data_IF_578162223817
#
_entry.id   IF_578162223817
#
_cell.length_a   1.000
_cell.length_b   1.000
_cell.length_c   1.000
_cell.angle_alpha   90.00
_cell.angle_beta   90.00
_cell.angle_gamma   90.00
#
_symmetry.space_group_name_H-M   'P 1'
#
loop_
_entity.id
_entity.type
_entity.pdbx_description
1 polymer ?
#
# COMPACT_ATOMS: atom_id res chain seq x y z
N UNK A 1 14.77 51.30 -33.06
CA UNK A 1 15.55 50.30 -33.30
C UNK A 1 15.74 49.68 -32.09
N UNK A 2 14.98 48.88 -31.25
CA UNK A 2 15.00 48.28 -30.21
C UNK A 2 14.72 46.78 -30.79
N UNK A 3 16.21 45.68 -30.95
CA UNK A 3 16.09 44.39 -30.94
C UNK A 3 15.64 43.72 -29.59
N UNK A 4 14.82 43.41 -29.48
CA UNK A 4 14.16 42.16 -28.54
C UNK A 4 14.39 40.91 -28.63
N UNK A 5 15.70 40.43 -28.20
CA UNK A 5 16.05 39.38 -28.05
C UNK A 5 15.40 38.44 -27.54
N UNK A 6 14.15 37.35 -28.40
CA UNK A 6 13.21 36.63 -27.78
C UNK A 6 14.24 35.46 -27.39
N UNK A 7 15.31 34.92 -26.21
CA UNK A 7 15.77 34.19 -25.73
C UNK A 7 14.89 32.62 -25.39
N UNK A 8 13.99 32.52 -26.32
CA UNK A 8 13.68 30.96 -25.89
C UNK A 8 15.05 30.01 -25.25
N UNK A 9 14.38 29.78 -23.68
CA UNK A 9 15.26 28.88 -23.21
C UNK A 9 15.43 27.48 -24.18
N UNK A 10 16.26 26.56 -24.78
CA UNK A 10 15.99 25.51 -25.03
C UNK A 10 15.43 24.54 -24.64
N UNK A 11 14.02 23.81 -24.75
CA UNK A 11 13.34 22.80 -24.50
C UNK A 11 14.33 21.74 -24.19
N UNK A 12 15.08 21.56 -23.21
CA UNK A 12 15.77 20.40 -23.03
C UNK A 12 14.75 18.92 -22.95
N UNK A 13 14.54 18.59 -24.58
CA UNK A 13 14.29 17.27 -24.80
C UNK A 13 15.54 16.11 -24.28
N UNK A 14 15.14 15.23 -23.78
CA UNK A 14 15.54 14.11 -23.22
C UNK A 14 15.71 13.23 -24.38
N UNK A 15 16.00 12.88 -25.49
CA UNK A 15 16.40 12.10 -26.88
C UNK A 15 15.74 10.25 -25.94
N UNK A 16 15.06 9.71 -26.11
CA UNK A 16 14.64 8.53 -26.09
C UNK A 16 15.96 7.92 -26.93
N UNK A 17 16.84 6.41 -26.13
CA UNK A 17 17.57 5.74 -26.79
C UNK A 17 16.83 4.82 -27.64
N UNK A 18 17.33 4.55 -28.90
CA UNK A 18 17.04 3.99 -29.65
C UNK A 18 17.54 3.01 -29.41
N UNK A 19 16.80 1.95 -29.84
CA UNK A 19 17.17 0.08 -30.33
C UNK A 19 17.22 0.28 -31.61
N UNK A 20 19.01 -0.33 -31.78
CA UNK A 20 18.98 -0.80 -33.32
C UNK A 20 18.85 -2.45 -33.25
N UNK A 21 18.66 -3.35 -32.24
CA UNK A 21 18.35 -4.52 -32.56
C UNK A 21 17.12 -4.79 -31.47
N UNK A 22 16.34 -5.92 -32.10
CA UNK A 22 15.39 -6.43 -31.25
C UNK A 22 16.12 -6.87 -29.68
N UNK A 23 15.61 -7.09 -28.85
CA UNK A 23 15.78 -7.23 -27.19
C UNK A 23 15.47 -8.58 -26.79
N UNK A 24 16.91 -9.42 -26.75
CA UNK A 24 16.36 -10.67 -26.44
C UNK A 24 16.98 -10.78 -24.97
N UNK A 25 16.44 -10.82 -23.96
CA UNK A 25 16.72 -10.61 -22.46
C UNK A 25 15.99 -11.79 -21.70
N UNK A 26 16.79 -12.08 -20.04
CA UNK A 26 15.89 -12.44 -19.21
C UNK A 26 16.03 -11.11 -17.84
N UNK A 27 15.05 -10.43 -17.54
CA UNK A 27 14.99 -9.81 -16.45
C UNK A 27 14.92 -10.57 -15.10
N UNK A 28 14.89 -10.04 -14.10
CA UNK A 28 14.54 -10.24 -12.54
C UNK A 28 14.18 -9.27 -12.27
N UNK A 29 12.99 -8.48 -11.48
CA UNK A 29 12.21 -7.86 -10.72
C UNK A 29 12.11 -7.77 -9.44
N UNK A 30 12.53 -6.75 -8.93
CA UNK A 30 12.25 -7.12 -7.49
C UNK A 30 11.22 -7.50 -6.87
N UNK A 31 10.54 -7.92 -5.58
CA UNK A 31 9.38 -7.96 -5.09
C UNK A 31 8.45 -6.86 -5.37
N UNK A 32 7.12 -7.51 -5.27
CA UNK A 32 6.10 -6.37 -5.34
C UNK A 32 6.14 -5.43 -3.98
N UNK A 33 6.32 -4.02 -3.81
CA UNK A 33 6.70 -2.91 -2.98
C UNK A 33 4.70 -3.75 -1.88
N UNK A 34 3.67 -2.84 -3.16
CA UNK A 34 2.34 -3.21 -2.57
C UNK A 34 1.86 -4.18 -2.07
N UNK A 35 2.54 -5.29 -2.22
CA UNK A 35 2.28 -6.90 -1.57
C UNK A 35 3.61 -6.86 -0.38
N UNK A 36 4.56 -6.43 -0.33
CA UNK A 36 5.47 -6.27 1.27
C UNK A 36 4.88 -5.54 2.07
N UNK A 37 4.26 -4.01 1.74
CA UNK A 37 3.49 -3.36 2.86
C UNK A 37 2.45 -3.94 3.04
N UNK A 38 1.95 -5.04 3.02
CA UNK A 38 0.54 -5.55 3.09
C UNK A 38 0.87 -6.28 4.01
N UNK A 39 1.86 -7.48 3.63
CA UNK A 39 2.43 -8.56 4.47
C UNK A 39 2.89 -8.12 6.09
N UNK A 40 3.68 -6.88 6.37
CA UNK A 40 4.25 -6.72 6.88
C UNK A 40 3.49 -6.60 8.03
N UNK A 41 2.25 -5.37 7.74
CA UNK A 41 0.96 -4.73 8.23
C UNK A 41 0.05 -6.45 8.71
N UNK A 42 -0.19 -7.16 8.21
CA UNK A 42 -0.55 -7.99 8.52
C UNK A 42 0.12 -8.94 9.62
N UNK A 43 1.06 -9.45 9.03
CA UNK A 43 2.43 -10.10 10.37
C UNK A 43 2.27 -9.25 11.51
N UNK A 44 2.45 -8.13 11.49
CA UNK A 44 2.47 -7.07 12.99
C UNK A 44 1.47 -7.09 13.43
N UNK A 45 0.21 -7.80 13.07
CA UNK A 45 -1.13 -7.63 13.59
C UNK A 45 -1.89 -9.11 13.71
N UNK A 46 -1.21 -10.05 13.41
CA UNK A 46 -1.41 -11.35 13.46
C UNK A 46 -1.43 -11.90 14.70
N UNK A 47 -1.66 -13.57 14.94
CA UNK A 47 -1.52 -14.23 16.58
C UNK A 47 -0.30 -14.61 16.56
N UNK A 48 0.41 -15.10 15.61
CA UNK A 48 2.03 -15.20 15.83
C UNK A 48 2.88 -15.05 15.07
N UNK A 49 4.22 -15.61 14.83
CA UNK A 49 5.81 -15.04 13.90
C UNK A 49 5.34 -15.34 12.38
N UNK A 50 5.86 -14.59 11.26
CA UNK A 50 5.59 -14.96 10.20
C UNK A 50 6.76 -14.65 9.70
N UNK A 51 7.28 -15.44 8.68
CA UNK A 51 8.43 -15.02 7.48
C UNK A 51 7.87 -13.98 6.49
N UNK A 52 8.42 -13.42 5.74
CA UNK A 52 8.36 -12.87 4.88
C UNK A 52 9.28 -12.87 3.53
N UNK A 53 9.44 -13.60 2.67
CA UNK A 53 10.67 -14.20 1.98
C UNK A 53 10.61 -13.11 0.44
N UNK A 54 11.97 -12.83 0.17
CA UNK A 54 11.49 -12.00 -1.14
C UNK A 54 10.85 -10.59 -0.98
N UNK A 55 10.84 -10.00 0.05
CA UNK A 55 10.21 -8.59 0.47
C UNK A 55 11.17 -7.51 -0.39
N UNK A 56 10.66 -6.61 -1.14
CA UNK A 56 11.28 -5.32 -1.38
C UNK A 56 12.23 -4.81 -0.64
N UNK A 57 13.43 -4.74 -0.99
CA UNK A 57 14.25 -3.49 -0.07
C UNK A 57 14.41 -2.33 -0.92
N UNK A 58 13.29 -1.31 -0.26
CA UNK A 58 13.30 0.17 -0.89
C UNK A 58 13.19 0.92 0.23
N UNK A 59 13.52 2.19 0.00
CA UNK A 59 13.40 3.19 1.11
C UNK A 59 11.96 3.31 1.82
N UNK A 60 10.82 2.89 0.88
CA UNK A 60 9.28 2.82 1.56
C UNK A 60 9.23 1.85 2.24
N UNK A 61 9.78 0.53 2.12
CA UNK A 61 9.97 -0.54 2.94
C UNK A 61 10.65 -0.11 4.16
N UNK A 62 11.58 -0.06 4.41
CA UNK A 62 12.57 0.69 5.32
C UNK A 62 11.87 1.06 6.50
N UNK A 63 11.29 2.16 5.51
CA UNK A 63 10.66 3.16 6.79
C UNK A 63 9.23 2.81 6.92
N UNK A 64 8.29 1.74 6.61
CA UNK A 64 7.20 0.55 6.91
C UNK A 64 8.30 -0.61 8.08
N UNK A 65 9.05 -0.42 8.07
CA UNK A 65 9.60 -1.29 8.84
C UNK A 65 9.89 -1.00 10.08
N UNK A 66 10.81 0.50 9.94
CA UNK A 66 11.08 1.43 11.09
C UNK A 66 9.90 2.34 11.95
N UNK A 67 8.58 2.07 11.30
CA UNK A 67 8.28 2.59 11.77
C UNK A 67 7.13 1.36 12.61
N UNK A 68 6.96 -0.19 12.15
CA UNK A 68 6.32 -1.13 12.66
C UNK A 68 7.46 -1.25 13.92
N UNK A 69 8.68 -1.26 13.84
CA UNK A 69 9.40 -1.37 14.89
C UNK A 69 9.02 -0.17 16.30
N UNK A 70 9.06 0.90 15.86
CA UNK A 70 8.68 2.05 17.06
C UNK A 70 7.23 1.70 17.60
N UNK A 71 6.25 0.98 16.89
CA UNK A 71 5.01 0.41 17.76
C UNK A 71 5.29 -0.81 18.35
N UNK A 72 6.20 -1.38 18.40
CA UNK A 72 6.89 -2.08 19.17
C UNK A 72 6.52 -4.14 18.97
N UNK A 73 6.83 -3.71 16.98
CA UNK A 73 6.57 -4.92 16.51
C UNK A 73 8.29 -5.45 16.44
N UNK A 74 8.64 -6.46 16.95
CA UNK A 74 10.09 -6.87 16.62
C UNK A 74 10.16 -7.50 15.02
N UNK A 75 11.05 -7.03 14.26
CA UNK A 75 11.28 -7.70 12.79
C UNK A 75 12.86 -7.47 12.95
N UNK A 76 13.29 -8.74 12.56
CA UNK A 76 14.65 -9.18 12.11
C UNK A 76 14.44 -9.41 10.57
N UNK A 77 15.94 -8.89 10.02
CA UNK A 77 16.63 -9.75 8.51
C UNK A 77 17.06 -11.09 8.58
N UNK A 78 16.66 -11.28 8.35
CA UNK A 78 17.34 -12.94 8.01
C UNK A 78 18.22 -13.37 6.80
N UNK A 79 17.84 -12.61 5.58
CA UNK A 79 18.54 -12.87 5.11
C UNK A 79 18.35 -11.61 3.94
N UNK A 80 19.90 -11.38 3.23
CA UNK A 80 19.46 -10.38 2.58
C UNK A 80 19.58 -10.75 1.06
N UNK A 81 18.82 -11.87 0.30
CA UNK A 81 19.11 -12.31 -0.79
C UNK A 81 19.60 -11.60 -2.25
N UNK A 82 19.36 -10.26 -2.34
CA UNK A 82 20.35 -9.63 -3.25
C UNK A 82 20.08 -7.97 -2.61
N UNK A 83 20.67 -6.98 -3.55
CA UNK A 83 20.32 -5.81 -3.32
C UNK A 83 18.79 -5.08 -3.44
N UNK A 84 18.16 -6.32 -3.97
CA UNK A 84 16.68 -5.64 -4.35
C UNK A 84 15.57 -6.12 -3.18
N UNK A 85 16.23 -7.58 -2.48
CA UNK A 85 15.25 -8.07 -1.84
C UNK A 85 15.64 -8.83 -0.37
N UNK A 86 14.58 -8.76 0.74
CA UNK A 86 15.36 -8.93 2.01
C UNK A 86 14.21 -10.66 2.43
N UNK A 87 14.77 -11.18 3.69
CA UNK A 87 13.92 -12.09 3.71
C UNK A 87 13.71 -11.58 5.17
N UNK A 88 12.81 -11.68 5.85
CA UNK A 88 12.58 -10.89 7.38
C UNK A 88 11.33 -11.73 8.57
N UNK A 89 11.81 -11.93 9.41
CA UNK A 89 11.09 -12.22 10.63
C UNK A 89 10.34 -11.54 10.80
N UNK A 90 8.95 -11.43 11.36
CA UNK A 90 7.98 -10.62 12.34
C UNK A 90 7.05 -10.97 13.34
N UNK A 91 7.49 -10.36 14.41
CA UNK A 91 6.76 -11.08 15.55
C UNK A 91 6.14 -10.01 16.21
N UNK A 92 4.61 -10.38 16.27
CA UNK A 92 3.80 -9.27 16.45
C UNK A 92 3.99 -8.86 18.23
N UNK A 93 4.04 -8.00 18.75
CA UNK A 93 4.17 -7.01 19.86
C UNK A 93 3.67 -6.09 20.07
N UNK A 94 2.34 -6.04 20.36
CA UNK A 94 1.72 -4.83 20.69
C UNK A 94 1.94 -4.28 22.50
N UNK A 95 3.51 -3.89 22.32
CA UNK A 95 3.56 -2.97 23.44
C UNK A 95 2.62 -1.90 23.59
N UNK A 96 2.16 -2.17 25.21
CA UNK A 96 1.61 -1.05 25.76
C UNK A 96 2.80 0.05 26.03
N UNK A 97 3.42 1.09 25.34
CA UNK A 97 4.17 2.38 26.19
C UNK A 97 3.56 3.13 25.85
N UNK A 98 3.35 3.92 26.70
CA UNK A 98 2.64 5.18 26.95
C UNK A 98 3.80 6.35 26.25
N UNK A 99 4.52 6.48 25.76
CA UNK A 99 5.48 7.10 25.31
C UNK A 99 5.05 7.63 23.92
N UNK A 100 5.42 9.11 23.78
CA UNK A 100 5.40 9.80 22.73
C UNK A 100 6.65 9.22 21.42
N UNK A 101 5.54 8.76 20.37
CA UNK A 101 6.38 8.20 18.95
C UNK A 101 6.13 9.11 18.08
N UNK A 102 7.38 9.47 17.42
CA UNK A 102 7.01 9.97 16.08
C UNK A 102 7.53 8.63 14.95
N UNK A 103 6.54 8.73 13.79
CA UNK A 103 6.71 8.21 12.76
C UNK A 103 6.95 9.23 11.57
N UNK A 104 8.19 8.39 10.89
CA UNK A 104 8.80 9.35 9.47
C UNK A 104 8.39 8.57 8.25
N UNK A 105 7.29 9.08 7.72
CA UNK A 105 6.63 8.30 6.43
C UNK A 105 7.18 8.54 5.15
N UNK A 106 8.37 9.45 5.59
CA UNK A 106 9.07 10.46 4.13
C UNK A 106 8.13 9.74 3.17
N UNK A 107 8.41 9.81 1.80
CA UNK A 107 7.16 10.02 0.87
C UNK A 107 6.47 8.85 0.69
N UNK A 108 6.70 7.95 1.42
CA UNK A 108 6.25 6.52 1.05
C UNK A 108 4.21 6.44 1.66
N UNK A 109 3.19 6.61 0.55
CA UNK A 109 2.21 6.51 0.67
C UNK A 109 1.29 5.74 1.09
N UNK A 110 2.14 4.35 0.82
CA UNK A 110 1.76 3.11 2.40
C UNK A 110 1.98 3.15 3.68
N UNK A 111 2.94 3.55 3.94
CA UNK A 111 3.21 4.27 5.13
C UNK A 111 2.40 5.45 5.91
N UNK A 112 2.12 6.22 5.39
CA UNK A 112 1.34 7.41 5.11
C UNK A 112 -0.14 7.10 5.80
N UNK A 113 -0.35 6.42 5.24
CA UNK A 113 -2.26 5.62 4.74
C UNK A 113 -2.26 4.39 5.46
N UNK A 114 -1.12 3.23 6.08
CA UNK A 114 -1.97 2.19 6.50
C UNK A 114 -1.79 2.11 7.79
N UNK A 115 -0.24 3.01 8.70
CA UNK A 115 -0.43 2.20 9.53
C UNK A 115 -1.22 3.53 10.80
N UNK A 116 -1.65 4.42 10.15
CA UNK A 116 -2.32 5.53 11.42
C UNK A 116 -3.48 4.46 12.17
N UNK A 117 -4.71 3.37 11.42
CA UNK A 117 -5.47 2.88 11.74
C UNK A 117 -4.91 2.05 12.81
N UNK A 118 -3.58 1.38 12.51
CA UNK A 118 -2.45 0.22 13.52
C UNK A 118 -2.14 1.28 15.03
N UNK A 119 -1.13 2.26 14.66
CA UNK A 119 -0.91 3.19 15.27
C UNK A 119 -2.41 3.06 16.86
N UNK A 120 -3.61 3.47 15.75
CA UNK A 120 -4.63 3.48 17.10
C UNK A 120 -5.05 2.12 17.57
N UNK A 121 -4.37 1.08 17.78
CA UNK A 121 -4.16 -0.27 18.13
C UNK A 121 -3.22 -0.03 19.22
N UNK A 122 -2.41 0.88 19.71
CA UNK A 122 -1.00 0.77 20.17
C UNK A 122 -1.86 1.62 21.43
N UNK A 123 -1.02 1.70 22.56
CA UNK A 123 -1.22 2.71 23.83
C UNK A 123 -0.29 3.80 23.53
N UNK A 124 -0.75 5.65 24.11
CA UNK A 124 0.39 6.17 23.50
C UNK A 124 -0.12 7.29 21.80
N UNK A 125 0.46 8.30 22.43
CA UNK A 125 0.29 9.00 21.35
C UNK A 125 1.40 9.19 20.20
N UNK A 126 1.38 9.12 18.79
CA UNK A 126 1.89 8.49 17.57
C UNK A 126 1.86 9.84 16.51
N UNK A 127 3.20 11.05 16.29
CA UNK A 127 3.13 11.96 15.47
C UNK A 127 3.26 11.34 14.07
N UNK A 128 2.76 11.52 13.35
CA UNK A 128 3.23 11.54 11.43
C UNK A 128 3.36 12.47 11.26
N UNK A 129 4.49 12.42 10.31
CA UNK A 129 5.08 13.33 9.36
C UNK A 129 6.31 12.84 8.32
N UNK A 130 6.30 13.40 7.75
CA UNK A 130 7.26 13.32 6.08
C UNK A 130 7.98 14.40 5.18
N UNK A 131 8.25 14.11 4.55
CA UNK A 131 9.08 14.67 3.47
C UNK A 131 7.66 15.85 3.14
N UNK A 132 8.79 17.37 2.75
CA UNK A 132 7.75 18.47 2.16
C UNK A 132 6.72 17.95 1.24
N UNK A 133 7.06 17.13 -0.01
CA UNK A 133 6.08 16.72 -0.67
C UNK A 133 4.82 15.68 0.00
N UNK A 134 5.49 14.73 0.64
CA UNK A 134 4.10 14.40 1.70
C UNK A 134 3.53 15.31 2.05
N UNK A 135 3.46 15.79 3.04
CA UNK A 135 2.73 17.26 3.60
C UNK A 135 2.00 17.92 2.82
N UNK A 136 2.10 17.75 1.54
CA UNK A 136 0.92 18.58 0.58
C UNK A 136 0.08 16.80 0.03
N UNK A 137 0.22 15.85 0.34
CA UNK A 137 -0.90 14.70 -0.20
C UNK A 137 -2.02 14.70 0.85
N UNK A 138 -3.05 14.81 0.26
CA UNK A 138 -4.86 15.06 0.94
C UNK A 138 -4.67 13.50 1.79
N UNK A 139 -5.00 13.97 3.19
CA UNK A 139 -5.36 12.62 3.84
C UNK A 139 -6.55 13.17 4.73
N UNK A 140 -7.51 14.12 4.75
CA UNK A 140 -8.78 14.51 5.19
C UNK A 140 -9.50 13.26 5.19
N UNK A 141 -9.88 12.46 4.20
CA UNK A 141 -10.72 11.36 3.58
C UNK A 141 -10.36 10.73 4.82
N UNK A 142 -9.02 10.14 4.74
CA UNK A 142 -8.51 8.73 5.88
C UNK A 142 -8.64 9.33 7.20
N UNK A 143 -8.48 10.29 7.33
CA UNK A 143 -8.53 11.43 9.11
C UNK A 143 -9.94 10.98 9.56
N UNK A 144 -10.63 11.87 8.66
CA UNK A 144 -12.32 11.76 8.78
C UNK A 144 -12.52 10.11 8.77
N UNK A 145 -12.05 8.95 8.06
CA UNK A 145 -12.58 7.55 7.96
C UNK A 145 -11.85 7.47 9.61
N UNK A 146 -10.93 7.26 10.22
CA UNK A 146 -10.89 6.99 11.39
C UNK A 146 -11.30 7.74 12.36
N UNK A 147 -11.82 8.95 12.47
CA UNK A 147 -12.81 9.66 13.97
C UNK A 147 -13.64 9.23 13.79
N UNK A 148 -14.64 8.60 12.31
CA UNK A 148 -15.67 7.93 12.28
C UNK A 148 -16.05 6.19 13.22
N UNK A 149 -14.49 5.55 12.94
CA UNK A 149 -14.50 4.62 13.49
C UNK A 149 -14.19 4.11 15.40
N UNK A 150 -14.34 5.86 15.54
CA UNK A 150 -13.80 5.92 17.23
C UNK A 150 -12.70 6.37 17.28
N UNK A 151 -11.22 6.38 15.93
CA UNK A 151 -10.38 6.84 16.69
C UNK A 151 -9.76 8.70 17.13
N UNK A 152 -8.76 8.74 17.75
CA UNK A 152 -8.77 10.40 18.31
C UNK A 152 -7.92 10.65 17.54
N UNK A 153 -7.75 11.62 16.37
CA UNK A 153 -6.96 11.86 15.60
C UNK A 153 -7.03 13.52 15.59
N UNK A 154 -5.51 14.40 15.94
CA UNK A 154 -5.19 15.72 15.53
C UNK A 154 -4.36 15.96 14.28
N UNK A 155 -5.11 16.62 13.58
CA UNK A 155 -4.31 17.26 12.10
C UNK A 155 -4.32 18.56 12.31
N UNK A 156 -4.82 19.23 13.21
CA UNK A 156 -5.07 20.61 13.66
C UNK A 156 -5.71 20.99 12.30
N UNK A 157 -6.94 20.69 12.18
CA UNK A 157 -7.87 21.02 10.85
C UNK A 157 -7.09 21.13 9.45
N UNK A 158 -5.81 20.83 9.21
CA UNK A 158 -4.99 21.11 8.15
C UNK A 158 -5.66 19.79 7.20
N UNK A 159 -6.05 18.43 7.12
CA UNK A 159 -6.32 17.13 6.59
C UNK A 159 -4.60 16.77 5.84
N UNK A 160 -3.61 17.09 6.06
CA UNK A 160 -2.78 16.86 5.82
C UNK A 160 -1.51 16.07 6.92
N UNK A 161 -0.48 16.05 6.66
CA UNK A 161 0.57 15.65 7.58
C UNK A 161 1.20 17.47 8.42
N UNK A 162 1.43 17.32 8.84
CA UNK A 162 1.85 16.23 10.20
C UNK A 162 0.32 16.16 10.84
N UNK A 163 0.22 14.79 11.49
CA UNK A 163 -1.01 14.50 12.74
C UNK A 163 -0.86 13.65 13.68
N UNK A 164 -1.50 13.54 14.74
CA UNK A 164 -1.12 13.08 15.65
C UNK A 164 -2.69 11.74 16.20
N UNK A 165 -2.04 10.86 15.94
CA UNK A 165 -2.98 10.02 16.32
C UNK A 165 -2.91 9.16 17.68
N UNK A 166 -4.01 9.59 18.79
CA UNK A 166 -4.39 9.15 20.11
C UNK A 166 -4.42 7.14 20.21
N UNK A 167 -3.13 6.56 20.28
CA UNK A 167 -3.39 5.35 20.62
C UNK A 167 -4.27 5.05 21.81
N UNK A 168 -5.34 4.13 21.87
CA UNK A 168 -6.22 3.94 22.98
C UNK A 168 -6.09 2.48 23.52
N UNK A 169 -5.27 1.71 22.64
CA UNK A 169 -5.05 -0.14 22.69
C UNK A 169 -6.48 -0.97 22.08
N UNK A 170 -7.15 0.01 21.71
CA UNK A 170 -8.86 -0.34 21.07
C UNK A 170 -9.43 0.45 20.13
N UNK A 171 -9.60 0.20 18.91
CA UNK A 171 -10.74 0.68 18.47
C UNK A 171 -12.32 0.48 18.04
N UNK A 172 -13.20 1.23 18.27
CA UNK A 172 -14.62 0.46 18.20
C UNK A 172 -14.78 0.13 17.10
N UNK A 173 -14.67 0.83 16.02
CA UNK A 173 -15.29 0.31 15.02
C UNK A 173 -16.83 0.46 14.79
N UNK A 174 -17.19 -0.34 13.39
CA UNK A 174 -18.30 0.32 13.48
C UNK A 174 -18.67 0.58 12.15
N UNK A 175 -19.36 1.15 10.81
CA UNK A 175 -19.85 1.95 10.09
C UNK A 175 -18.94 3.29 9.36
N UNK A 176 -18.58 3.66 8.52
CA UNK A 176 -18.24 4.27 8.09
C UNK A 176 -18.35 4.79 6.51
N UNK A 177 -18.62 6.15 6.06
CA UNK A 177 -18.48 6.11 4.34
C UNK A 177 -17.38 7.00 4.12
N UNK A 178 -16.74 6.15 3.15
CA UNK A 178 -14.97 6.61 2.46
C UNK A 178 -15.19 7.20 1.16
N UNK A 179 -15.48 8.35 0.61
CA UNK A 179 -14.96 8.67 -0.76
C UNK A 179 -13.70 8.37 -1.29
N UNK A 180 -13.59 7.32 -1.21
CA UNK A 180 -12.32 6.76 -1.81
C UNK A 180 -11.73 6.80 -3.61
N UNK A 181 -12.55 7.72 -4.06
CA UNK A 181 -12.44 8.02 -5.87
C UNK A 181 -11.45 8.93 -6.13
N UNK A 182 -10.08 9.25 -4.91
CA UNK A 182 -9.25 10.02 -4.98
C UNK A 182 -8.13 8.21 -4.78
N UNK A 183 -8.07 7.77 -4.24
CA UNK A 183 -7.14 6.55 -3.35
C UNK A 183 -7.87 5.40 -3.08
N UNK A 184 -7.18 4.45 -3.51
CA UNK A 184 -8.08 3.20 -3.05
C UNK A 184 -7.07 2.64 -1.67
N UNK A 185 -6.35 3.57 -1.30
CA UNK A 185 -5.21 3.04 -0.14
C UNK A 185 -6.39 3.65 1.39
N UNK A 186 -7.13 4.75 0.73
CA UNK A 186 -8.45 4.93 2.01
C UNK A 186 -8.86 3.80 2.56
N UNK A 187 -9.59 2.59 1.58
CA UNK A 187 -10.40 1.77 1.96
C UNK A 187 -9.19 0.73 2.39
N UNK A 188 -8.45 0.90 1.60
CA UNK A 188 -7.14 -0.35 1.69
C UNK A 188 -6.50 -0.16 3.59
N UNK A 189 -6.57 0.78 3.79
CA UNK A 189 -6.24 1.66 5.13
C UNK A 189 -7.06 0.99 6.04
N UNK A 190 -8.33 0.83 5.85
CA UNK A 190 -9.36 0.40 7.09
C UNK A 190 -8.92 -0.82 7.26
N UNK A 191 -9.22 -1.86 5.59
CA UNK A 191 -9.26 -3.09 5.77
C UNK A 191 -8.37 -3.79 6.60
N UNK A 192 -7.06 -3.16 6.78
CA UNK A 192 -6.10 -4.48 7.25
C UNK A 192 -6.11 -4.22 8.34
N UNK A 193 -6.64 -3.77 8.81
CA UNK A 193 -6.96 -3.19 10.64
C UNK A 193 -7.86 -3.70 11.17
N UNK A 194 -9.19 -3.80 10.34
CA UNK A 194 -10.57 -3.69 10.78
C UNK A 194 -11.13 -4.96 11.45
N UNK A 195 -10.22 -6.04 11.56
CA UNK A 195 -10.45 -7.57 12.00
C UNK A 195 -9.78 -7.52 13.60
N UNK A 196 -9.36 -5.98 13.96
CA UNK A 196 -8.50 -6.45 15.29
C UNK A 196 -9.78 -4.64 15.95
N UNK A 197 -10.87 -3.96 15.49
CA UNK A 197 -11.24 -3.04 15.95
C UNK A 197 -12.68 -4.26 16.72
N UNK A 198 -13.10 -3.70 17.60
CA UNK A 198 -13.80 -4.20 18.11
C UNK A 198 -15.53 -4.77 18.02
N UNK A 199 -16.10 -3.59 17.07
CA UNK A 199 -17.26 -4.31 15.64
C UNK A 199 -16.69 -4.63 15.15
N UNK A 200 -15.46 -4.72 14.31
CA UNK A 200 -14.71 -4.75 13.36
C UNK A 200 -15.53 -3.43 12.44
N UNK A 201 -15.11 -3.57 10.91
CA UNK A 201 -15.80 -2.07 10.10
C UNK A 201 -16.78 -2.72 9.34
N UNK A 202 -17.80 -1.29 9.02
CA UNK A 202 -18.53 -1.73 7.58
C UNK A 202 -17.93 -0.84 6.63
N UNK A 203 -17.20 0.04 5.67
CA UNK A 203 -16.63 0.41 4.61
C UNK A 203 -17.76 0.37 3.70
N UNK A 204 -18.08 1.66 3.57
CA UNK A 204 -18.87 2.10 2.29
C UNK A 204 -18.53 3.13 1.54
N UNK A 205 -18.18 2.77 0.21
CA UNK A 205 -17.65 3.47 -0.69
C UNK A 205 -18.98 4.24 -1.73
N UNK A 206 -18.90 5.56 -1.58
CA UNK A 206 -19.78 6.24 -2.02
C UNK A 206 -19.58 7.33 -2.97
N UNK A 207 -19.36 7.67 -3.99
CA UNK A 207 -18.59 8.54 -4.99
C UNK A 207 -18.46 8.04 -6.28
N UNK A 208 -17.78 9.02 -7.17
CA UNK A 208 -17.22 8.38 -8.33
C UNK A 208 -16.56 6.94 -8.11
N UNK A 209 -15.93 6.39 -9.49
CA UNK A 209 -15.28 4.88 -9.50
C UNK A 209 -14.01 5.15 -8.82
N UNK A 210 -13.82 3.96 -7.65
CA UNK A 210 -12.41 3.81 -7.23
C UNK A 210 -11.33 3.57 -7.98
N UNK A 211 -10.08 4.32 -7.97
CA UNK A 211 -8.87 4.08 -9.02
C UNK A 211 -8.67 2.98 -8.30
N UNK A 212 -7.74 2.10 -9.59
CA UNK A 212 -7.10 0.83 -8.87
C UNK A 212 -8.19 -0.24 -7.91
N UNK A 213 -9.03 -0.48 -8.66
CA UNK A 213 -9.85 -1.56 -7.27
C UNK A 213 -9.31 -2.92 -7.24
N UNK A 214 -8.45 -3.69 -8.26
CA UNK A 214 -7.61 -4.44 -8.23
C UNK A 214 -6.43 -4.63 -6.61
N UNK A 215 -5.88 -3.69 -5.94
CA UNK A 215 -5.22 -3.20 -5.31
C UNK A 215 -6.03 -3.78 -3.47
N UNK A 216 -7.47 -3.49 -3.86
CA UNK A 216 -8.39 -3.42 -2.25
C UNK A 216 -8.82 -4.98 -2.64
N UNK A 217 -8.83 -5.94 -4.24
CA UNK A 217 -8.73 -6.79 -4.11
C UNK A 217 -7.81 -7.60 -3.77
N UNK A 218 -6.37 -6.98 -3.71
CA UNK A 218 -5.23 -7.77 -3.31
C UNK A 218 -5.35 -7.90 -1.88
N UNK A 219 -5.60 -6.76 -1.13
CA UNK A 219 -6.02 -6.90 0.47
C UNK A 219 -6.88 -7.87 0.58
N UNK A 220 -8.32 -7.86 0.11
CA UNK A 220 -9.05 -8.98 0.61
C UNK A 220 -8.60 -10.01 0.31
N UNK A 221 -7.73 -10.47 -0.59
CA UNK A 221 -7.32 -11.75 -0.82
C UNK A 221 -5.83 -11.81 -0.01
N UNK A 222 -4.96 -11.46 0.44
CA UNK A 222 -3.89 -11.15 1.59
C UNK A 222 -5.01 -11.40 2.75
N UNK A 223 -6.04 -10.50 2.69
CA UNK A 223 -6.75 -11.07 4.46
C UNK A 223 -7.33 -12.28 4.23
N UNK A 224 -7.79 -12.95 3.57
CA UNK A 224 -7.94 -14.44 3.31
C UNK A 224 -7.25 -15.59 3.42
N UNK A 225 -5.87 -15.33 3.23
CA UNK A 225 -4.67 -16.00 3.48
C UNK A 225 -4.47 -16.17 4.91
N UNK A 226 -5.02 -14.96 5.67
CA UNK A 226 -4.29 -14.86 6.92
C UNK A 226 -6.15 -15.23 8.01
N UNK A 227 -6.77 -15.67 6.81
CA UNK A 227 -7.94 -16.43 7.59
C UNK A 227 -9.24 -15.44 7.97
N UNK A 228 -9.06 -14.15 7.49
CA UNK A 228 -10.08 -13.40 7.52
C UNK A 228 -10.87 -13.25 6.47
N UNK A 229 -11.81 -13.26 7.00
CA UNK A 229 -13.08 -12.86 5.67
C UNK A 229 -13.55 -11.39 5.72
N UNK A 230 -13.28 -11.25 4.39
CA UNK A 230 -14.52 -10.06 3.90
C UNK A 230 -15.59 -10.16 3.02
N UNK A 231 -16.49 -9.57 3.53
CA UNK A 231 -17.73 -9.91 2.83
C UNK A 231 -18.10 -8.49 2.07
N UNK A 232 -18.06 -8.79 0.37
CA UNK A 232 -18.21 -7.65 -0.80
C UNK A 232 -19.45 -7.54 -1.30
N UNK A 233 -19.86 -6.34 -1.38
CA UNK A 233 -21.13 -5.94 -2.26
C UNK A 233 -21.56 -4.83 -2.81
N UNK A 234 -21.67 -5.03 -3.89
CA UNK A 234 -21.91 -3.43 -5.02
C UNK A 234 -23.20 -3.55 -5.46
N UNK A 235 -23.84 -2.18 -4.91
CA UNK A 235 -24.90 -2.01 -5.33
C UNK A 235 -25.06 -1.08 -7.15
N UNK A 236 -26.44 -1.90 -7.61
CA UNK A 236 -26.02 -1.14 -9.37
C UNK A 236 -25.29 0.46 -8.72
N UNK A 237 -25.08 0.69 -9.95
CA UNK A 237 -24.57 1.99 -10.07
C UNK A 237 -25.86 3.13 -10.19
N UNK A 238 -25.50 4.17 -9.47
CA UNK A 238 -26.41 5.27 -9.62
C UNK A 238 -25.79 6.39 -10.84
N UNK A 239 -26.86 6.94 -11.32
CA UNK A 239 -25.77 8.10 -13.00
C UNK A 239 -24.41 9.17 -12.23
N UNK A 240 -23.32 8.09 -12.45
CA UNK A 240 -22.53 9.16 -11.46
C UNK A 240 -21.48 8.37 -10.49
N UNK A 241 -21.92 7.66 -9.57
CA UNK A 241 -21.59 7.30 -8.57
C UNK A 241 -21.89 5.73 -8.83
N UNK A 242 -20.63 4.80 -7.97
CA UNK A 242 -20.05 3.24 -7.84
C UNK A 242 -20.60 3.41 -5.77
N UNK A 243 -21.22 2.30 -5.95
CA UNK A 243 -21.23 2.00 -4.48
C UNK A 243 -20.56 0.81 -4.14
N UNK A 244 -19.81 0.65 -2.95
CA UNK A 244 -19.07 -0.57 -3.05
C UNK A 244 -19.17 -0.59 -1.45
N UNK A 245 -19.30 -1.87 -0.97
CA UNK A 245 -19.32 -2.09 0.65
C UNK A 245 -18.81 -3.35 0.99
N UNK A 246 -17.38 -3.20 1.85
CA UNK A 246 -16.45 -4.13 2.37
C UNK A 246 -17.03 -4.32 4.04
N UNK A 247 -17.10 -5.61 4.35
CA UNK A 247 -17.95 -5.23 5.79
C UNK A 247 -16.76 -6.73 6.03
N UNK A 248 -15.89 -6.38 7.30
CA UNK A 248 -15.31 -7.24 8.17
C UNK A 248 -15.49 -7.08 10.06
N UNK A 249 -15.92 -8.67 10.32
CA UNK A 249 -16.32 -8.99 11.82
C UNK A 249 -15.00 -8.86 12.55
N UNK A 250 -15.06 -8.59 13.71
CA UNK A 250 -13.95 -8.62 14.80
C UNK A 250 -13.68 -10.68 14.54
N UNK A 251 -12.06 -10.28 14.18
CA UNK A 251 -11.61 -11.86 14.41
C UNK A 251 -10.17 -12.01 14.44
N UNK A 252 -9.55 -13.25 14.23
CA UNK A 252 -8.14 -13.17 14.71
C UNK A 252 -7.53 -13.13 13.15
N UNK A 253 -6.39 -12.03 13.22
CA UNK A 253 -5.43 -12.43 11.90
C UNK A 253 -4.50 -13.45 12.30
N UNK A 254 -4.30 -14.92 11.48
CA UNK A 254 -3.68 -15.85 11.80
C UNK A 254 -2.36 -15.86 11.13
N UNK A 255 -0.85 -16.30 12.06
CA UNK A 255 0.15 -15.57 11.33
C UNK A 255 0.27 -16.84 9.93
N UNK A 256 0.83 -16.16 8.69
CA UNK A 256 1.20 -16.61 7.72
C UNK A 256 2.49 -16.27 6.72
N UNK A 257 3.20 -17.16 6.28
CA UNK A 257 4.46 -16.72 6.01
C UNK A 257 4.29 -16.54 4.29
N UNK A 258 5.37 -15.22 4.12
CA UNK A 258 5.03 -14.58 2.42
C UNK A 258 5.97 -15.34 1.76
N UNK A 259 5.88 -15.49 0.46
CA UNK A 259 6.66 -15.26 -0.73
C UNK A 259 6.20 -14.59 -1.44
N UNK A 260 6.94 -13.35 -1.62
CA UNK A 260 6.22 -12.01 -2.04
C UNK A 260 6.57 -12.13 -3.44
N UNK A 261 5.90 -11.48 -4.42
CA UNK A 261 5.76 -11.80 -6.05
C UNK A 261 6.55 -11.12 -6.14
N UNK A 262 7.42 -11.18 -7.64
CA UNK A 262 8.03 -10.38 -8.49
C UNK A 262 6.71 -8.94 -8.98
N UNK A 263 7.27 -7.59 -8.68
CA UNK A 263 6.87 -6.51 -9.00
C UNK A 263 6.04 -6.50 -10.42
N UNK A 264 4.96 -6.82 -10.42
CA UNK A 264 4.25 -6.72 -12.20
C UNK A 264 4.48 -5.68 -12.94
N UNK A 265 3.90 -4.56 -12.09
CA UNK A 265 4.10 -3.25 -12.81
C UNK A 265 5.36 -3.05 -13.07
N UNK A 266 6.72 -3.25 -12.18
CA UNK A 266 7.84 -3.02 -12.63
C UNK A 266 8.42 -3.74 -13.87
N UNK A 267 7.97 -5.00 -14.09
CA UNK A 267 8.11 -5.70 -15.41
C UNK A 267 7.74 -5.45 -16.61
N UNK A 268 6.51 -4.54 -16.39
CA UNK A 268 6.15 -3.95 -17.69
C UNK A 268 6.67 -3.13 -18.74
N UNK A 269 7.74 -1.94 -17.81
CA UNK A 269 8.63 -1.35 -19.35
C UNK A 269 9.55 -2.11 -19.78
N UNK A 270 10.06 -3.41 -19.30
CA UNK A 270 10.87 -4.77 -20.56
C UNK A 270 10.05 -5.69 -20.99
N UNK A 271 8.77 -5.53 -21.04
CA UNK A 271 7.81 -6.06 -21.97
C UNK A 271 7.80 -5.23 -22.82
N UNK A 272 7.06 -4.03 -22.49
CA UNK A 272 7.11 -3.44 -23.58
C UNK A 272 8.21 -3.17 -24.72
N UNK A 273 9.26 -3.18 -23.67
CA UNK A 273 10.68 -2.81 -24.99
C UNK A 273 10.82 -4.09 -26.00
N UNK A 274 10.02 -4.79 -25.40
CA UNK A 274 10.32 -6.07 -26.69
C UNK A 274 9.46 -5.90 -27.07
N UNK A 275 8.06 -5.86 -26.83
CA UNK A 275 6.98 -5.28 -28.05
C UNK A 275 7.81 -4.59 -29.15
N UNK A 276 8.11 -3.50 -28.65
CA UNK A 276 8.33 -2.02 -29.31
C UNK A 276 9.49 -2.60 -30.09
N UNK A 277 10.31 -3.68 -30.21
CA UNK A 277 11.58 -4.01 -30.96
C UNK A 277 11.35 -5.15 -31.69
N UNK A 278 10.52 -6.02 -31.56
CA UNK A 278 10.03 -7.01 -31.68
C UNK A 278 10.85 -8.30 -31.25
N UNK A 279 11.56 -7.98 -30.19
CA UNK A 279 12.05 -8.48 -29.68
C UNK A 279 11.52 -10.08 -28.47
N UNK A 280 12.44 -10.50 -27.42
CA UNK A 280 11.55 -11.19 -26.78
C UNK A 280 12.15 -10.79 -25.28
N UNK A 281 11.61 -10.73 -23.96
CA UNK A 281 11.50 -10.88 -22.84
C UNK A 281 10.95 -11.88 -21.87
N UNK A 282 12.39 -12.77 -21.13
CA UNK A 282 11.74 -13.61 -20.34
C UNK A 282 11.93 -12.62 -18.93
N UNK A 283 10.40 -12.49 -18.58
CA UNK A 283 10.52 -12.07 -16.59
C UNK A 283 10.16 -13.55 -15.83
N UNK A 284 11.50 -13.55 -15.00
CA UNK A 284 12.04 -14.68 -14.18
C UNK A 284 10.62 -14.80 -12.75
N UNK A 285 10.61 -15.96 -12.38
CA UNK A 285 9.56 -16.13 -11.30
C UNK A 285 7.88 -15.77 -11.64
N UNK A 286 7.69 -15.00 -12.97
CA UNK A 286 6.21 -14.76 -13.06
C UNK A 286 5.57 -15.51 -12.58
N UNK A 287 4.33 -15.44 -11.80
CA UNK A 287 3.37 -16.00 -10.79
C UNK A 287 2.40 -16.43 -11.75
N UNK A 288 1.96 -17.60 -11.74
CA UNK A 288 0.99 -18.38 -12.67
C UNK A 288 -0.46 -17.92 -12.25
N UNK A 289 -0.57 -17.92 -10.83
CA UNK A 289 -1.38 -16.93 -10.21
C UNK A 289 -1.16 -15.78 -9.42
N UNK A 290 -1.80 -14.96 -9.40
CA UNK A 290 -0.90 -13.98 -8.79
C UNK A 290 -2.28 -13.21 -7.89
N UNK A 291 -1.88 -12.51 -6.37
CA UNK A 291 -2.42 -11.38 -6.13
C UNK A 291 -2.40 -10.06 -6.59
N UNK A 292 -1.46 -9.72 -7.35
CA UNK A 292 -1.45 -8.63 -8.26
C UNK A 292 -2.21 -8.50 -9.39
N UNK A 293 -2.45 -7.47 -9.90
CA UNK A 293 -3.70 -7.14 -11.35
C UNK A 293 -2.96 -7.72 -12.36
N UNK A 294 -2.40 -8.86 -12.49
CA UNK A 294 -1.59 -9.68 -12.85
C UNK A 294 -2.30 -9.71 -14.54
N UNK A 295 -3.47 -10.26 -14.38
CA UNK A 295 -4.82 -10.75 -15.74
C UNK A 295 -4.60 -9.44 -16.81
N UNK A 296 -5.25 -8.32 -15.84
CA UNK A 296 -5.06 -7.31 -17.51
C UNK A 296 -4.65 -7.15 -18.27
N UNK A 297 -2.91 -7.50 -17.21
CA UNK A 297 -1.76 -7.20 -18.51
C UNK A 297 -1.72 -8.14 -19.70
N UNK A 298 -2.04 -9.14 -19.34
CA UNK A 298 -1.58 -10.46 -20.65
C UNK A 298 -2.69 -9.82 -21.37
N UNK A 299 -3.92 -9.94 -20.77
CA UNK A 299 -5.09 -9.51 -21.69
C UNK A 299 -4.61 -7.68 -22.79
N UNK A 300 -4.42 -7.15 -22.04
CA UNK A 300 -3.19 -6.07 -23.11
C UNK A 300 -2.28 -6.58 -24.31
N UNK A 301 -1.38 -7.35 -23.33
CA UNK A 301 -0.23 -7.55 -24.26
C UNK A 301 -0.80 -8.62 -26.07
N UNK A 302 -1.84 -9.54 -25.04
CA UNK A 302 -2.48 -9.87 -26.24
C UNK A 302 -3.26 -8.83 -27.65
N UNK A 303 -3.44 -7.84 -27.21
CA UNK A 303 -4.23 -7.18 -27.72
C UNK A 303 -3.07 -6.27 -29.22
N UNK A 304 -1.83 -6.75 -28.33
CA UNK A 304 -0.77 -6.19 -29.19
C UNK A 304 0.20 -7.24 -30.22
N UNK A 305 -0.46 -8.22 -29.99
CA UNK A 305 -0.41 -9.34 -31.17
C UNK A 305 0.83 -10.52 -30.63
#
# INVERSE_FOLDING_TARGET
MTSTDDASAPSQWWPAPLAHTAVDAAVQVPGSKSMTNRALILAALSDGPSTIRHALRSRDTELMIDALRSLGVEISVLDADSRMNMSLEVVPHFLGSADARSIDVGLAGTVMRFLPPVAGLTHGDVMFDGDRAARRRPMATLIEAMRDVGMEVDDAGTGTLPFLVHGRGAIPGGEVVVDASRSSQFVTALLLSAARFDAGATIHHVGPAVPSTPHIDMTVRMLGSHGVQVRQSADAPVVGHSRFTWHVDPQEIRAHDWTIEPDLSNALPFIAAAIVTGGRMHVRDWPQESFQPATGVLAVLGAFG
#
